data_IF_801093069601
#
_entry.id   IF_801093069601
#
_cell.length_a   1.000
_cell.length_b   1.000
_cell.length_c   1.000
_cell.angle_alpha   90.00
_cell.angle_beta   90.00
_cell.angle_gamma   90.00
#
_symmetry.space_group_name_H-M   'P 1'
#
loop_
_entity.id
_entity.type
_entity.pdbx_description
1 polymer ?
#
# COMPACT_ATOMS: atom_id res chain seq x y z
N UNK A 1 -2.81 3.10 12.02
CA UNK A 1 -3.45 2.95 10.91
C UNK A 1 -4.27 3.88 10.01
N UNK A 2 -4.55 4.73 9.11
CA UNK A 2 -5.41 4.42 8.25
C UNK A 2 -6.34 3.52 7.54
N UNK A 3 -7.51 4.24 6.59
CA UNK A 3 -8.27 3.57 5.91
C UNK A 3 -7.36 3.08 4.74
N UNK A 4 -6.50 3.55 4.33
CA UNK A 4 -5.97 4.14 3.18
C UNK A 4 -4.17 2.96 3.14
N UNK A 5 -3.97 2.71 4.32
CA UNK A 5 -2.83 1.65 4.87
C UNK A 5 -3.90 0.20 4.76
N UNK A 6 -4.84 0.26 5.28
CA UNK A 6 -5.77 -0.95 5.47
C UNK A 6 -6.27 -1.72 4.18
N UNK A 7 -6.12 -0.49 3.35
CA UNK A 7 -6.61 -1.04 1.49
C UNK A 7 -5.60 -1.83 1.40
N UNK A 8 -4.37 -0.69 1.66
CA UNK A 8 -3.03 -1.33 0.89
C UNK A 8 -2.92 -2.76 1.34
N UNK A 9 -2.90 -2.80 2.55
CA UNK A 9 -2.33 -4.28 3.36
C UNK A 9 -3.46 -5.26 2.82
N UNK A 10 -5.06 -4.92 2.64
CA UNK A 10 -5.66 -5.62 2.18
C UNK A 10 -5.67 -6.70 0.40
N UNK A 11 -4.97 -5.17 -0.36
CA UNK A 11 -4.67 -6.08 -1.46
C UNK A 11 -3.42 -6.48 -1.60
N UNK A 12 -2.34 -6.09 -0.56
CA UNK A 12 -0.88 -7.00 -0.81
C UNK A 12 -1.27 -8.18 -0.26
N UNK A 13 -2.42 -8.72 0.42
CA UNK A 13 -2.47 -10.24 1.34
C UNK A 13 -3.12 -11.24 -0.27
N UNK A 14 -3.76 -10.28 -1.11
CA UNK A 14 -4.65 -11.11 -2.04
C UNK A 14 -3.16 -11.25 -2.91
N UNK A 15 -2.81 -10.48 -3.10
CA UNK A 15 -1.20 -10.39 -4.23
C UNK A 15 0.03 -9.72 -3.79
N UNK A 16 0.89 -9.66 -3.25
CA UNK A 16 1.99 -9.73 -2.89
C UNK A 16 2.70 -8.73 -4.01
N UNK A 17 2.32 -9.30 -5.18
CA UNK A 17 3.29 -8.66 -6.31
C UNK A 17 2.41 -7.52 -6.95
N UNK A 18 1.25 -7.13 -6.08
CA UNK A 18 0.66 -6.26 -7.08
C UNK A 18 1.47 -4.74 -7.06
N UNK A 19 0.99 -4.50 -8.52
CA UNK A 19 2.16 -2.83 -9.08
C UNK A 19 1.34 -2.05 -8.49
N UNK A 20 2.55 -1.50 -7.83
CA UNK A 20 2.13 0.21 -7.49
C UNK A 20 1.28 1.14 -8.28
N UNK A 21 1.48 0.91 -9.24
CA UNK A 21 0.48 1.91 -10.31
C UNK A 21 -0.77 1.36 -9.70
N UNK A 22 -1.40 -0.03 -10.03
CA UNK A 22 -2.39 -0.51 -9.20
C UNK A 22 -2.88 -0.02 -7.93
N UNK A 23 -2.00 -0.45 -6.71
CA UNK A 23 -2.35 0.48 -5.67
C UNK A 23 -2.90 2.16 -5.75
N UNK A 24 -1.72 2.60 -6.44
CA UNK A 24 -2.17 3.86 -6.43
C UNK A 24 -3.86 4.28 -6.41
N UNK A 25 -4.07 3.93 -8.25
CA UNK A 25 -5.09 3.72 -8.34
C UNK A 25 -6.47 3.33 -8.11
N UNK A 26 -5.86 2.07 -6.79
CA UNK A 26 -7.27 1.74 -5.87
C UNK A 26 -7.64 2.62 -4.51
N UNK A 27 -6.71 3.60 -4.44
CA UNK A 27 -6.35 4.50 -3.42
C UNK A 27 -6.67 5.69 -3.28
N UNK A 28 -6.30 6.00 -4.78
CA UNK A 28 -6.69 7.64 -5.28
C UNK A 28 -5.44 8.01 -4.84
N UNK A 29 -4.10 7.54 -4.82
CA UNK A 29 -2.81 8.32 -4.34
C UNK A 29 -2.07 8.34 -5.57
N UNK A 30 -0.70 8.83 -5.53
CA UNK A 30 0.32 8.52 -6.82
C UNK A 30 0.93 7.46 -5.82
N UNK A 31 1.44 7.21 -7.04
CA UNK A 31 2.39 6.13 -6.83
C UNK A 31 3.77 6.37 -5.83
N UNK A 32 4.20 7.49 -5.83
CA UNK A 32 5.18 7.90 -4.71
C UNK A 32 4.68 7.76 -3.65
N UNK A 33 3.21 8.16 -3.35
CA UNK A 33 2.54 8.34 -1.88
C UNK A 33 2.10 7.18 -1.47
N UNK A 34 1.64 6.09 -2.42
CA UNK A 34 1.93 4.56 -2.24
C UNK A 34 2.58 4.00 -1.44
N UNK A 35 4.12 4.26 -2.55
CA UNK A 35 5.42 3.72 -1.82
C UNK A 35 6.07 4.51 -0.50
N UNK A 36 5.64 5.16 -0.20
CA UNK A 36 6.14 6.08 0.73
C UNK A 36 5.48 5.65 2.15
N UNK A 37 3.93 4.57 1.70
CA UNK A 37 3.01 4.93 2.76
C UNK A 37 3.56 2.78 2.92
N UNK A 38 4.18 1.95 2.10
CA UNK A 38 4.64 0.66 2.18
C UNK A 38 5.73 0.80 3.05
N UNK A 39 6.66 1.54 2.68
CA UNK A 39 7.95 1.67 3.16
C UNK A 39 7.47 2.20 5.05
N UNK A 40 6.74 2.87 5.69
CA UNK A 40 6.58 3.30 6.75
C UNK A 40 5.85 1.89 7.25
N UNK A 41 5.06 0.92 6.85
CA UNK A 41 4.36 0.34 6.99
C UNK A 41 5.54 -1.12 7.38
N UNK A 42 6.32 -1.36 6.47
CA UNK A 42 7.34 -2.17 6.46
C UNK A 42 8.38 -1.73 7.93
N UNK A 43 9.03 -0.34 7.57
CA UNK A 43 9.59 -0.09 8.79
C UNK A 43 9.05 -0.58 10.17
N UNK A 44 7.68 -0.16 10.30
CA UNK A 44 7.03 -0.63 11.76
C UNK A 44 6.17 -2.04 11.83
N UNK A 45 7.30 -3.04 11.00
CA UNK A 45 7.13 -4.40 10.73
C UNK A 45 5.90 -5.15 10.60
N UNK A 46 4.87 -4.42 10.17
CA UNK A 46 3.38 -4.60 9.57
C UNK A 46 3.40 -5.59 8.42
N UNK A 47 3.96 -5.39 7.59
CA UNK A 47 4.54 -6.18 6.38
C UNK A 47 5.99 -7.09 6.43
#
# INVERSE_FOLDING_TARGET
MDNIDKKILHLLQHNARTPLKYLANKVFLSSPAVSARIDRLEKAGVI
#
